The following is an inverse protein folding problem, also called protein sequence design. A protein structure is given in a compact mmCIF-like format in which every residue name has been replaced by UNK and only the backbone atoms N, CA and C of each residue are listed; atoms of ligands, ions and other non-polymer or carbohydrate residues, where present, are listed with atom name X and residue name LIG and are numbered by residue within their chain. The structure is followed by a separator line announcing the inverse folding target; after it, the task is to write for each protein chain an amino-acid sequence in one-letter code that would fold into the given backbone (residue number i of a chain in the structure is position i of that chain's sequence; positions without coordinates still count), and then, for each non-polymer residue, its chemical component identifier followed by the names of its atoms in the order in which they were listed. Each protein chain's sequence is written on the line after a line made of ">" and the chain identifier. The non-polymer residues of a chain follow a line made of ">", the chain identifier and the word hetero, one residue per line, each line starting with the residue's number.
data_IF_924154034382
#
_entry.id   IF_924154034382
#
_cell.length_a   1.000
_cell.length_b   1.000
_cell.length_c   1.000
_cell.angle_alpha   90.00
_cell.angle_beta   90.00
_cell.angle_gamma   90.00
#
_symmetry.space_group_name_H-M   'P 1'
#
loop_
_entity.id
_entity.type
_entity.pdbx_description
1 polymer ?
#
# COMPACT_ATOMS: atom_id res chain seq x y z
N UNK A 1 -0.35 15.73 18.47
CA UNK A 1 0.79 16.42 17.41
C UNK A 1 1.07 15.84 16.30
N UNK A 2 1.31 16.01 15.39
CA UNK A 2 1.98 15.23 14.05
C UNK A 2 2.77 14.31 14.34
N UNK A 3 3.70 14.32 14.62
CA UNK A 3 4.69 13.23 15.20
C UNK A 3 4.00 12.05 15.90
N UNK A 4 3.48 12.53 17.26
CA UNK A 4 3.08 11.42 17.79
C UNK A 4 1.74 10.52 16.96
N UNK A 5 1.01 11.13 15.79
CA UNK A 5 0.15 10.54 14.58
C UNK A 5 1.21 9.55 14.03
N UNK A 6 2.26 10.05 13.86
CA UNK A 6 3.34 8.77 12.25
C UNK A 6 4.36 8.06 13.49
N UNK A 7 4.41 8.18 14.75
CA UNK A 7 4.68 6.94 15.46
C UNK A 7 3.72 5.82 15.91
N UNK A 8 2.42 6.53 15.68
CA UNK A 8 1.55 5.34 15.97
C UNK A 8 1.49 4.65 14.74
N UNK A 9 1.37 5.46 13.59
CA UNK A 9 1.76 4.56 11.99
C UNK A 9 2.61 3.69 12.20
N UNK A 10 4.12 4.14 12.70
CA UNK A 10 5.21 3.24 12.85
C UNK A 10 5.11 2.35 13.74
N UNK A 11 4.19 2.25 14.95
CA UNK A 11 3.99 1.25 15.35
C UNK A 11 3.20 0.19 15.03
N UNK A 12 2.67 0.01 13.54
CA UNK A 12 2.25 -0.79 12.71
C UNK A 12 3.70 -1.29 12.04
N UNK A 13 4.06 -2.70 12.19
CA UNK A 13 4.59 -3.51 11.62
C UNK A 13 4.90 -3.34 10.26
N UNK A 14 3.58 -3.22 9.54
CA UNK A 14 3.07 -3.75 7.98
C UNK A 14 3.35 -1.89 7.38
N UNK A 15 2.94 -0.90 8.58
CA UNK A 15 3.36 0.00 7.71
C UNK A 15 4.48 0.98 7.75
N UNK A 16 5.35 0.52 8.92
CA UNK A 16 6.85 0.91 9.30
C UNK A 16 7.64 -0.08 7.82
N UNK A 17 7.05 -1.63 7.60
CA UNK A 17 7.75 -2.29 6.33
C UNK A 17 7.50 -1.22 4.92
N UNK A 18 6.10 -0.80 4.74
CA UNK A 18 6.34 0.14 3.79
C UNK A 18 7.18 1.55 3.70
N UNK A 19 7.04 1.84 4.90
CA UNK A 19 7.53 3.47 5.09
C UNK A 19 8.68 2.72 4.65
N UNK A 20 9.66 1.72 4.72
CA UNK A 20 11.11 1.58 4.85
C UNK A 20 11.86 1.87 3.02
N UNK A 21 10.64 2.08 1.91
CA UNK A 21 11.10 2.49 0.94
C UNK A 21 10.97 4.16 0.80
N UNK A 22 11.90 4.77 0.30
CA UNK A 22 11.24 6.32 -0.42
C UNK A 22 10.01 6.67 -0.51
N UNK A 23 9.19 5.59 -1.61
CA UNK A 23 8.07 5.50 -2.03
C UNK A 23 7.00 5.26 -1.19
N UNK A 24 7.27 4.85 0.02
CA UNK A 24 6.53 3.87 0.79
C UNK A 24 5.40 5.28 1.60
N UNK A 25 5.48 6.26 1.39
CA UNK A 25 4.35 7.06 2.21
C UNK A 25 3.51 7.12 0.70
N UNK A 26 3.89 7.57 -0.80
CA UNK A 26 2.92 7.27 -1.49
C UNK A 26 2.61 6.36 -1.96
N UNK A 27 3.07 5.13 -1.63
CA UNK A 27 2.27 3.78 -1.62
C UNK A 27 1.32 3.78 -0.94
N UNK A 28 0.97 4.07 0.34
CA UNK A 28 0.23 4.15 1.37
C UNK A 28 -1.08 4.97 1.08
N UNK A 29 -0.82 6.05 0.66
CA UNK A 29 -1.79 7.19 -0.33
C UNK A 29 -2.34 6.47 -1.28
N UNK A 30 -1.46 6.07 -2.05
CA UNK A 30 -2.46 5.01 -3.57
C UNK A 30 -2.98 4.16 -3.25
N UNK A 31 -2.60 3.32 -2.20
CA UNK A 31 -3.16 2.04 -2.27
C UNK A 31 -4.68 2.43 -1.71
N UNK A 32 -4.51 3.67 -0.66
CA UNK A 32 -5.80 3.75 0.38
C UNK A 32 -6.59 4.44 -0.41
N UNK A 33 -6.50 5.27 -1.70
CA UNK A 33 -7.20 5.62 -2.41
C UNK A 33 -7.91 4.67 -3.23
N UNK A 34 -7.09 3.68 -3.96
CA UNK A 34 -7.79 2.49 -4.53
C UNK A 34 -8.82 1.84 -4.00
N UNK A 35 -8.45 1.68 -2.38
CA UNK A 35 -9.55 1.10 -1.83
C UNK A 35 -10.91 1.79 -1.24
N UNK A 36 -10.54 3.25 -1.58
CA UNK A 36 -11.69 4.18 -1.08
C UNK A 36 -12.61 4.21 -2.44
N UNK A 37 -11.98 4.22 -3.67
CA UNK A 37 -12.71 3.87 -4.87
C UNK A 37 -13.31 2.68 -5.57
N UNK A 38 -12.98 1.40 -4.56
CA UNK A 38 -13.04 0.65 -5.07
C UNK A 38 -12.69 -0.01 -6.20
N UNK A 39 -11.32 0.50 -6.65
CA UNK A 39 -10.50 1.01 -8.01
C UNK A 39 -10.16 -0.71 -8.64
N UNK A 40 -10.04 -0.80 -9.38
CA UNK A 40 -9.59 -2.57 -9.89
C UNK A 40 -8.40 -2.60 -10.28
N UNK A 41 -7.26 -1.57 -9.38
CA UNK A 41 -6.03 -1.62 -9.47
C UNK A 41 -5.06 -2.74 -9.07
N UNK A 42 -4.40 -3.53 -10.37
CA UNK A 42 -3.39 -4.43 -9.70
C UNK A 42 -2.01 -3.91 -9.81
N UNK A 43 -0.71 -4.53 -9.60
CA UNK A 43 0.69 -4.60 -9.59
C UNK A 43 0.79 -2.87 -9.86
N UNK A 44 0.74 -3.24 -11.37
CA UNK A 44 1.68 -2.83 -12.67
C UNK A 44 0.57 -1.17 -12.46
N UNK A 45 -0.93 -1.24 -12.38
CA UNK A 45 -1.96 0.35 -12.43
C UNK A 45 -1.41 0.72 -10.81
N UNK A 46 -1.04 0.21 -9.79
CA UNK A 46 -0.52 0.63 -8.69
C UNK A 46 0.79 1.34 -8.40
N UNK A 47 1.58 1.06 -9.58
CA UNK A 47 3.22 1.54 -9.65
C UNK A 47 2.83 2.67 -10.50
N UNK A 48 1.90 2.56 -11.68
CA UNK A 48 1.69 4.01 -12.28
C UNK A 48 1.39 4.97 -11.85
N UNK A 49 0.58 5.14 -10.36
CA UNK A 49 0.60 5.82 -9.85
C UNK A 49 1.44 6.60 -8.83
N UNK A 50 2.32 5.90 -8.79
CA UNK A 50 3.98 6.60 -8.28
C UNK A 50 4.46 7.69 -9.06
N UNK A 51 4.89 9.25 -8.18
CA UNK A 51 4.77 10.64 -9.00
C UNK A 51 6.46 10.55 -8.56
N UNK A 52 6.72 10.59 -7.42
CA UNK A 52 7.92 10.78 -6.53
C UNK A 52 8.69 9.77 -5.72
N UNK A 53 10.14 9.48 -6.24
CA UNK A 53 10.99 8.10 -5.85
C UNK A 53 10.87 6.47 -6.13
N UNK A 54 10.01 6.79 -7.74
CA UNK A 54 9.52 5.24 -7.98
C UNK A 54 10.66 4.92 -8.50
N UNK A 55 10.77 3.46 -7.63
CA UNK A 55 11.74 2.30 -7.92
C UNK A 55 11.77 1.62 -9.41
N UNK A 56 12.96 0.82 -9.91
CA UNK A 56 12.64 0.39 -11.39
C UNK A 56 11.40 -0.74 -10.75
N UNK A 57 10.56 -0.94 -12.25
CA UNK A 57 9.42 -1.76 -12.04
C UNK A 57 9.63 -3.46 -11.26
N UNK A 58 10.63 -3.84 -11.70
CA UNK A 58 11.16 -4.93 -11.11
C UNK A 58 11.41 -5.08 -9.78
N UNK A 59 11.85 -4.17 -8.75
CA UNK A 59 12.11 -3.96 -7.92
C UNK A 59 10.98 -3.48 -7.08
N UNK A 60 9.57 -2.79 -7.96
CA UNK A 60 8.49 -2.34 -7.06
C UNK A 60 7.80 -3.86 -7.14
N UNK A 61 7.69 -4.72 -8.51
CA UNK A 61 7.30 -5.96 -7.70
C UNK A 61 7.72 -6.89 -7.08
N UNK A 62 9.12 -7.12 -6.97
CA UNK A 62 9.24 -7.62 -5.90
C UNK A 62 9.04 -7.31 -4.23
N UNK A 63 9.04 -5.96 -3.84
CA UNK A 63 8.74 -5.86 -2.69
C UNK A 63 7.16 -5.62 -2.33
N UNK A 64 6.43 -5.59 -3.71
CA UNK A 64 4.79 -6.08 -3.57
C UNK A 64 4.61 -7.90 -3.06
N UNK A 65 5.74 -8.41 -3.95
CA UNK A 65 5.76 -10.25 -3.10
C UNK A 65 5.80 -10.11 -1.95
N UNK A 66 7.29 -9.60 -1.90
CA UNK A 66 7.51 -9.52 -0.43
C UNK A 66 6.61 -9.05 0.81
N UNK A 67 5.64 -7.75 0.17
CA UNK A 67 4.79 -7.52 1.71
C UNK A 67 3.75 -8.30 1.43
N UNK A 68 3.56 -9.28 0.40
CA UNK A 68 2.33 -9.81 0.46
C UNK A 68 2.64 -11.37 0.99
N UNK A 69 3.73 -11.69 1.43
CA UNK A 69 4.54 -12.74 1.78
C UNK A 69 4.64 -12.75 3.07
N UNK A 70 4.45 -10.99 3.78
CA UNK A 70 4.32 -10.89 4.79
C UNK A 70 3.37 -10.63 5.51
N UNK A 71 2.19 -10.83 4.92
CA UNK A 71 0.73 -10.40 4.62
C UNK A 71 0.72 -8.75 4.77
N UNK A 72 1.05 -8.00 4.89
CA UNK A 72 1.23 -6.82 5.12
C UNK A 72 0.27 -5.82 3.80
N UNK A 73 -0.31 -6.93 2.89
CA UNK A 73 -0.96 -6.36 1.48
C UNK A 73 -1.64 -7.09 1.29
N UNK A 74 -2.60 -7.63 0.84
CA UNK A 74 -3.49 -8.28 0.15
C UNK A 74 -3.56 -8.22 -1.51
N UNK A 75 -3.58 -9.22 -2.39
CA UNK A 75 -4.60 -9.84 -3.73
C UNK A 75 -5.81 -10.42 -3.51
N UNK A 76 -6.59 -9.72 -4.23
CA UNK A 76 -7.81 -9.96 -4.36
C UNK A 76 -8.53 -10.04 -6.03
N UNK A 77 -9.05 -11.51 -5.93
CA UNK A 77 -9.24 -11.20 -7.73
C UNK A 77 -10.13 -10.43 -8.08
N UNK A 78 -10.37 -9.71 -8.82
CA UNK A 78 -10.78 -8.45 -9.98
C UNK A 78 -12.13 -9.16 -10.09
N UNK A 79 -12.95 -8.28 -10.12
CA UNK A 79 -14.71 -8.45 -10.12
C UNK A 79 -14.85 -8.44 -11.71
N UNK A 80 -13.96 -7.99 -12.56
CA UNK A 80 -14.15 -7.05 -14.28
C UNK A 80 -13.28 -8.29 -14.53
N UNK A 81 -11.72 -8.67 -14.27
CA UNK A 81 -11.30 -9.91 -15.29
C UNK A 81 -10.53 -10.82 -14.36
N UNK A 82 -10.73 -11.73 -14.42
CA UNK A 82 -10.54 -13.01 -13.12
C UNK A 82 -8.78 -13.47 -13.53
N UNK A 83 -8.18 -13.09 -14.36
CA UNK A 83 -6.64 -13.21 -14.46
C UNK A 83 -6.18 -11.87 -14.01
N UNK A 84 -6.69 -11.01 -13.24
CA UNK A 84 -6.56 -9.94 -12.35
C UNK A 84 -6.68 -10.27 -11.01
N UNK A 85 -5.27 -9.52 -10.35
CA UNK A 85 -5.15 -9.54 -9.37
C UNK A 85 -5.38 -8.68 -8.52
N UNK A 86 -6.52 -7.63 -7.52
CA UNK A 86 -6.55 -6.10 -7.05
C UNK A 86 -5.22 -6.12 -5.96
N UNK A 87 -4.77 -5.14 -5.99
CA UNK A 87 -4.01 -4.71 -5.12
C UNK A 87 -4.33 -3.98 -3.74
N UNK A 88 -4.64 -4.57 -2.35
CA UNK A 88 -5.10 -3.48 -0.98
C UNK A 88 -4.10 -3.56 -0.48
N UNK A 89 -4.09 -2.66 1.01
CA UNK A 89 -3.50 -3.12 2.21
C UNK A 89 -4.21 -4.28 2.84
N UNK A 90 -3.61 -4.88 4.15
CA UNK A 90 -3.70 -5.52 5.04
C UNK A 90 -4.74 -4.87 5.79
N UNK A 91 -6.26 -5.44 6.50
CA UNK A 91 -6.81 -4.68 7.41
C UNK A 91 -6.39 -3.69 8.51
N UNK A 92 -4.89 -4.54 8.83
CA UNK A 92 -4.51 -3.46 10.08
C UNK A 92 -3.69 -2.53 9.56
N UNK A 93 -3.01 -2.58 8.34
CA UNK A 93 -2.16 -1.30 8.53
C UNK A 93 -3.18 -0.46 7.08
N UNK A 94 -4.32 -0.88 6.37
CA UNK A 94 -4.98 0.17 6.88
C UNK A 94 -6.12 0.98 7.70
N UNK A 95 -6.33 -0.16 8.64
CA UNK A 95 -6.85 1.24 9.97
C UNK A 95 -5.32 1.71 10.64
N UNK A 96 -4.47 1.16 10.62
CA UNK A 96 -3.51 2.21 11.24
C UNK A 96 -3.15 3.35 10.36
N UNK A 97 -3.56 3.49 8.91
CA UNK A 97 -2.80 4.29 7.94
C UNK A 97 -4.39 4.97 8.26
N UNK A 98 -5.52 4.52 8.56
CA UNK A 98 -6.86 5.76 8.90
C UNK A 98 -6.44 6.09 9.93
N UNK A 99 -6.45 5.88 10.72
CA UNK A 99 -6.00 6.73 12.45
C UNK A 99 -4.77 7.76 12.07
N UNK A 100 -3.96 7.39 11.18
CA UNK A 100 -2.97 8.47 10.73
C UNK A 100 -3.79 9.40 10.46
N UNK A 101 -3.87 9.46 9.58
CA UNK A 101 -5.15 10.40 8.41
C UNK A 101 -6.33 11.05 9.00
N UNK A 102 -7.10 10.88 10.19
CA UNK A 102 -8.07 11.38 10.55
C UNK A 102 -8.21 11.93 11.62
N UNK A 103 -7.10 13.05 11.71
CA UNK A 103 -6.69 13.74 12.33
C UNK A 103 -6.25 15.18 12.38
#
# INVERSE_FOLDING_TARGET
>A
MLLERYQILLANEGAKRILSKPYGLELLFVLAVCEAENADNGVEDSYELLRHFAPRRAAFSNFIKTLESEGHIVKTVSSIKASKNILRLSKDVGKAFKAFKAS
#
